data_IF_737215177365
#
_entry.id   IF_737215177365
#
_cell.length_a   1.000
_cell.length_b   1.000
_cell.length_c   1.000
_cell.angle_alpha   90.00
_cell.angle_beta   90.00
_cell.angle_gamma   90.00
#
_symmetry.space_group_name_H-M   'P 1'
#
loop_
_entity.id
_entity.type
_entity.pdbx_description
1 polymer ?
#
# COMPACT_ATOMS: atom_id res chain seq x y z
N UNK A 1 20.98 -38.41 34.83
CA UNK A 1 21.68 -38.02 33.66
C UNK A 1 21.32 -39.13 32.77
N UNK A 2 20.76 -38.47 31.63
CA UNK A 2 20.19 -39.11 30.39
C UNK A 2 20.19 -38.38 29.05
N UNK A 3 21.26 -38.17 28.37
CA UNK A 3 20.63 -37.26 27.54
C UNK A 3 20.06 -37.99 26.32
N UNK A 4 18.95 -37.24 25.78
CA UNK A 4 18.41 -37.80 24.69
C UNK A 4 18.99 -36.88 23.52
N UNK A 5 19.45 -37.60 22.53
CA UNK A 5 20.02 -37.18 21.71
C UNK A 5 18.36 -36.91 19.96
N UNK A 6 17.99 -36.24 19.47
CA UNK A 6 16.97 -36.40 18.63
C UNK A 6 17.14 -35.36 17.57
N UNK A 7 18.28 -35.42 17.20
CA UNK A 7 18.84 -34.49 16.08
C UNK A 7 18.76 -35.49 13.88
N UNK A 8 19.02 -36.81 14.53
CA UNK A 8 19.27 -37.16 13.01
C UNK A 8 18.43 -38.02 12.03
N UNK A 9 16.92 -37.62 12.44
CA UNK A 9 16.01 -38.27 11.49
C UNK A 9 15.10 -37.19 10.59
N UNK A 10 15.73 -36.04 11.24
CA UNK A 10 14.82 -35.03 9.95
C UNK A 10 15.86 -34.65 8.57
N UNK A 11 17.14 -34.39 9.19
CA UNK A 11 18.19 -34.02 7.96
C UNK A 11 18.02 -35.26 6.87
N UNK A 12 18.11 -36.55 7.21
CA UNK A 12 18.18 -37.71 6.43
C UNK A 12 16.76 -37.63 5.19
N UNK A 13 15.66 -37.13 5.80
CA UNK A 13 14.28 -37.20 4.92
C UNK A 13 14.92 -35.76 3.72
N UNK A 14 15.20 -34.96 4.35
CA UNK A 14 15.43 -33.65 3.42
C UNK A 14 16.38 -34.12 2.24
N UNK A 15 17.32 -34.54 2.53
CA UNK A 15 18.33 -35.04 1.47
C UNK A 15 18.16 -36.16 0.66
N UNK A 16 17.35 -37.14 0.70
CA UNK A 16 16.66 -38.12 0.22
C UNK A 16 15.50 -37.31 -0.59
N UNK A 17 15.00 -36.93 -0.14
CA UNK A 17 14.08 -36.15 -1.32
C UNK A 17 14.96 -34.73 -2.49
N UNK A 18 15.75 -34.35 -2.01
CA UNK A 18 16.59 -33.35 -2.68
C UNK A 18 17.02 -34.30 -3.82
N UNK A 19 17.43 -35.72 -3.12
CA UNK A 19 18.18 -36.56 -4.41
C UNK A 19 17.05 -36.91 -5.36
N UNK A 20 15.81 -37.54 -5.07
CA UNK A 20 14.91 -37.90 -5.41
C UNK A 20 14.65 -37.07 -6.87
N UNK A 21 14.45 -35.75 -6.70
CA UNK A 21 13.85 -34.69 -7.58
C UNK A 21 15.14 -34.34 -8.79
N UNK A 22 16.14 -34.71 -8.36
CA UNK A 22 17.54 -34.49 -8.81
C UNK A 22 17.56 -35.76 -9.93
N UNK A 23 17.28 -36.71 -9.61
CA UNK A 23 17.13 -37.68 -10.55
C UNK A 23 15.99 -37.75 -10.93
N UNK A 24 14.58 -37.38 -10.88
CA UNK A 24 13.79 -37.08 -12.10
C UNK A 24 13.92 -36.03 -13.07
N UNK A 25 14.79 -35.37 -12.72
CA UNK A 25 14.87 -34.40 -13.47
C UNK A 25 16.21 -34.47 -14.54
N UNK A 26 16.86 -35.58 -14.38
CA UNK A 26 17.61 -35.84 -15.08
C UNK A 26 17.39 -37.16 -16.12
N UNK A 27 16.10 -38.09 -15.55
CA UNK A 27 15.29 -38.71 -16.45
C UNK A 27 14.41 -38.15 -17.57
N UNK A 28 13.89 -37.32 -17.14
CA UNK A 28 13.31 -36.16 -18.41
C UNK A 28 14.02 -35.63 -19.89
N UNK A 29 15.37 -35.71 -19.68
CA UNK A 29 16.13 -35.49 -20.47
C UNK A 29 16.77 -36.19 -22.02
N UNK A 30 16.23 -37.52 -21.71
CA UNK A 30 17.09 -38.71 -22.55
C UNK A 30 16.43 -39.53 -22.93
N UNK A 31 14.60 -38.46 -23.42
CA UNK A 31 13.49 -39.70 -24.62
C UNK A 31 12.77 -38.42 -25.57
N UNK A 32 14.11 -37.02 -26.03
CA UNK A 32 13.47 -36.19 -26.73
C UNK A 32 14.64 -36.30 -27.66
N UNK A 33 16.12 -37.36 -28.08
CA UNK A 33 16.42 -37.72 -28.93
C UNK A 33 16.14 -38.14 -30.28
N UNK A 34 15.70 -37.27 -31.44
CA UNK A 34 15.78 -37.54 -32.79
C UNK A 34 15.36 -36.50 -33.55
N UNK A 35 16.58 -36.14 -34.20
CA UNK A 35 16.92 -35.66 -35.64
C UNK A 35 15.71 -35.04 -36.70
N UNK A 36 15.96 -33.25 -36.38
CA UNK A 36 16.05 -32.76 -38.29
C UNK A 36 16.92 -32.17 -38.67
N UNK A 37 17.43 -32.38 -39.63
CA UNK A 37 18.46 -31.82 -40.14
C UNK A 37 18.51 -30.50 -40.76
N UNK A 38 19.22 -29.87 -40.74
CA UNK A 38 19.65 -28.76 -41.16
C UNK A 38 18.94 -27.77 -42.13
N UNK A 39 18.23 -26.09 -41.86
CA UNK A 39 18.78 -25.49 -42.83
C UNK A 39 19.49 -23.95 -42.05
N UNK A 40 20.57 -23.71 -42.17
CA UNK A 40 21.26 -22.32 -42.02
C UNK A 40 20.69 -21.19 -42.15
N UNK A 41 19.80 -21.25 -41.55
CA UNK A 41 19.25 -19.58 -41.59
C UNK A 41 20.12 -18.88 -40.69
N UNK A 42 21.27 -17.85 -40.91
CA UNK A 42 21.40 -17.16 -39.74
C UNK A 42 20.14 -16.15 -39.43
N UNK A 43 19.79 -16.60 -37.90
CA UNK A 43 18.51 -15.55 -37.14
C UNK A 43 19.77 -15.12 -36.30
N UNK A 44 19.92 -13.53 -37.21
CA UNK A 44 20.07 -12.37 -36.47
C UNK A 44 19.68 -12.33 -34.98
N UNK A 45 19.71 -13.01 -33.98
CA UNK A 45 18.93 -12.34 -32.78
C UNK A 45 18.90 -10.94 -32.67
N UNK A 46 18.18 -9.98 -33.40
CA UNK A 46 17.85 -8.92 -32.87
C UNK A 46 17.27 -9.27 -31.20
N UNK A 47 17.82 -8.76 -30.86
CA UNK A 47 17.31 -9.07 -29.08
C UNK A 47 16.50 -7.59 -29.21
N UNK A 48 15.20 -7.65 -29.49
CA UNK A 48 14.23 -6.67 -29.06
C UNK A 48 14.60 -5.60 -28.07
N UNK A 49 15.58 -4.85 -27.70
CA UNK A 49 15.36 -3.76 -26.39
C UNK A 49 14.16 -3.61 -25.96
N UNK A 50 13.50 -4.06 -24.94
CA UNK A 50 11.99 -3.82 -24.76
C UNK A 50 11.99 -2.60 -24.52
N UNK A 51 10.42 -2.05 -25.27
CA UNK A 51 10.51 -0.80 -25.45
C UNK A 51 9.95 -0.17 -24.10
N UNK A 52 11.13 1.05 -23.67
CA UNK A 52 11.38 1.80 -22.31
C UNK A 52 9.81 2.10 -21.89
N UNK A 53 8.79 1.57 -21.32
CA UNK A 53 7.64 2.20 -20.90
C UNK A 53 7.93 4.12 -20.38
N UNK A 54 7.01 4.33 -21.06
CA UNK A 54 6.57 6.24 -20.95
C UNK A 54 5.38 6.52 -21.14
N UNK A 55 4.94 7.38 -20.53
CA UNK A 55 3.49 8.03 -20.21
C UNK A 55 2.88 7.30 -19.57
N UNK A 56 1.55 7.26 -19.80
CA UNK A 56 0.39 6.84 -19.84
C UNK A 56 0.36 5.17 -19.97
N UNK A 57 0.43 4.19 -18.64
CA UNK A 57 -0.42 2.87 -18.50
C UNK A 57 -1.65 2.58 -17.72
N UNK A 58 -2.62 1.85 -18.52
CA UNK A 58 -3.19 0.90 -17.73
C UNK A 58 -3.02 -0.40 -17.09
N UNK A 59 -2.74 -0.57 -15.73
CA UNK A 59 -2.14 -2.23 -15.16
C UNK A 59 -3.18 -2.69 -14.00
N UNK A 60 -3.89 -3.77 -14.63
CA UNK A 60 -4.50 -3.99 -13.41
C UNK A 60 -6.04 -3.43 -12.92
N UNK A 61 -6.70 -2.71 -14.31
CA UNK A 61 -7.70 -1.94 -14.16
C UNK A 61 -7.06 -0.35 -13.29
N UNK A 62 -5.64 0.08 -13.32
CA UNK A 62 -5.44 1.33 -12.07
C UNK A 62 -4.14 1.98 -13.79
N UNK A 63 -4.19 3.11 -13.53
CA UNK A 63 -3.52 4.22 -14.86
C UNK A 63 -2.20 4.80 -13.37
N UNK A 64 -0.81 4.05 -14.12
CA UNK A 64 0.32 4.62 -13.95
C UNK A 64 0.66 5.77 -14.90
N UNK A 65 1.79 6.77 -14.54
CA UNK A 65 2.47 7.43 -15.46
C UNK A 65 3.98 6.99 -15.10
N UNK A 66 4.91 6.47 -16.18
CA UNK A 66 6.08 6.25 -16.52
C UNK A 66 6.98 7.29 -16.74
N UNK A 67 8.14 7.46 -16.44
CA UNK A 67 9.26 8.07 -17.13
C UNK A 67 10.73 7.31 -16.99
N UNK A 68 11.24 7.20 -18.27
CA UNK A 68 12.27 6.25 -18.50
C UNK A 68 12.20 4.84 -18.10
N UNK A 69 11.01 4.19 -18.06
CA UNK A 69 10.83 3.22 -17.54
C UNK A 69 10.24 3.02 -16.01
N UNK A 70 10.70 4.13 -15.42
CA UNK A 70 10.23 4.01 -14.22
C UNK A 70 8.87 4.66 -13.44
N UNK A 71 7.96 3.78 -12.94
CA UNK A 71 6.36 4.28 -11.92
C UNK A 71 7.12 5.58 -11.67
N UNK A 72 6.05 6.21 -11.64
CA UNK A 72 6.20 7.78 -10.69
C UNK A 72 5.20 7.95 -9.80
N UNK A 73 5.36 7.87 -8.57
CA UNK A 73 5.08 7.46 -7.20
C UNK A 73 4.86 8.74 -6.27
N UNK A 74 4.23 9.14 -5.68
CA UNK A 74 3.71 9.66 -4.30
C UNK A 74 4.15 10.70 -4.94
N UNK A 75 3.78 11.33 -6.02
CA UNK A 75 3.74 12.83 -6.69
C UNK A 75 3.15 13.57 -6.73
N UNK A 76 2.73 14.67 -6.95
CA UNK A 76 1.73 15.87 -7.87
C UNK A 76 2.50 16.16 -9.64
N UNK A 77 2.19 15.38 -10.19
CA UNK A 77 2.44 15.98 -11.29
C UNK A 77 1.71 16.32 -12.32
N UNK A 78 2.14 17.26 -13.21
CA UNK A 78 1.86 18.02 -14.37
C UNK A 78 2.06 17.48 -15.37
N UNK A 79 0.99 17.07 -16.28
CA UNK A 79 0.88 16.20 -17.41
C UNK A 79 -0.02 16.85 -18.41
N UNK A 80 0.71 16.97 -19.19
CA UNK A 80 0.11 18.20 -20.74
C UNK A 80 -1.00 18.82 -19.96
N UNK A 81 -0.36 20.12 -19.49
CA UNK A 81 -1.21 21.17 -18.66
C UNK A 81 -2.19 20.71 -17.52
N UNK A 82 -2.47 19.53 -17.53
CA UNK A 82 -3.49 19.29 -16.72
C UNK A 82 -2.43 18.25 -14.74
N UNK A 83 -2.45 18.82 -13.67
CA UNK A 83 -2.06 18.23 -12.37
C UNK A 83 -2.61 17.08 -12.20
N UNK A 84 -1.85 15.72 -12.15
CA UNK A 84 -2.53 14.41 -11.21
C UNK A 84 -1.83 14.09 -10.25
N UNK A 85 -2.14 13.14 -8.85
CA UNK A 85 -1.47 12.73 -7.78
C UNK A 85 -1.25 10.87 -8.45
N UNK A 86 -0.26 10.86 -8.14
CA UNK A 86 0.24 9.51 -8.38
C UNK A 86 0.38 8.85 -7.28
N UNK A 87 -0.41 8.18 -6.34
CA UNK A 87 -0.04 7.13 -5.08
C UNK A 87 1.05 6.87 -4.57
N UNK A 88 1.21 6.64 -3.81
CA UNK A 88 2.42 5.68 -3.15
C UNK A 88 2.77 4.55 -3.49
N UNK A 89 1.75 4.02 -4.16
CA UNK A 89 1.81 2.84 -5.05
C UNK A 89 2.35 2.85 -6.96
N UNK A 90 2.10 4.32 -7.12
CA UNK A 90 2.25 5.08 -8.51
C UNK A 90 0.67 4.71 -9.33
N UNK A 91 -0.53 4.43 -8.65
CA UNK A 91 -1.60 4.40 -9.16
C UNK A 91 -2.29 5.76 -8.83
N UNK A 92 -3.35 6.56 -10.18
CA UNK A 92 -3.41 7.94 -10.33
C UNK A 92 -4.52 7.67 -9.01
N UNK A 93 -4.59 8.85 -8.65
CA UNK A 93 -5.69 9.06 -7.42
C UNK A 93 -6.86 10.31 -8.49
N UNK A 94 -8.36 9.63 -7.74
CA UNK A 94 -9.34 10.33 -8.08
C UNK A 94 -10.04 10.37 -6.75
N UNK A 95 -11.06 11.45 -6.65
CA UNK A 95 -11.69 11.96 -5.56
C UNK A 95 -11.12 12.87 -4.73
N UNK A 96 -11.05 13.17 -3.52
CA UNK A 96 -10.77 13.87 -2.32
C UNK A 96 -9.60 12.68 -1.89
N UNK A 97 -8.37 13.43 -2.07
CA UNK A 97 -6.86 12.83 -1.72
C UNK A 97 -6.18 14.20 -1.00
N UNK A 98 -5.51 13.92 0.23
CA UNK A 98 -4.67 14.77 1.01
C UNK A 98 -3.16 14.42 0.84
N UNK A 99 -2.19 15.33 0.13
CA UNK A 99 -1.44 14.97 -0.92
C UNK A 99 -0.33 16.16 0.13
N UNK A 100 0.71 16.38 0.47
CA UNK A 100 2.17 16.85 0.64
C UNK A 100 2.77 17.82 -0.31
N UNK A 101 2.36 19.43 -0.20
CA UNK A 101 2.61 20.72 -0.95
C UNK A 101 3.82 21.17 -0.50
N UNK A 102 4.73 21.44 -0.98
CA UNK A 102 5.92 21.57 -0.39
C UNK A 102 6.22 21.08 1.49
N UNK A 103 6.21 22.26 2.61
CA UNK A 103 5.89 21.96 3.79
C UNK A 103 4.58 21.72 4.34
N UNK A 104 3.84 21.71 3.44
CA UNK A 104 2.09 21.62 4.13
C UNK A 104 1.11 20.08 3.51
N UNK A 105 0.58 20.17 4.15
CA UNK A 105 -0.30 19.54 3.35
C UNK A 105 -1.59 19.94 2.65
N UNK A 106 -2.43 19.44 1.87
CA UNK A 106 -3.63 19.90 1.35
C UNK A 106 -4.62 19.21 0.69
N UNK A 107 -5.96 18.94 0.77
CA UNK A 107 -6.66 17.94 1.09
C UNK A 107 -7.23 18.17 -0.52
N UNK A 108 -6.92 17.72 -1.90
CA UNK A 108 -7.00 17.91 -3.27
C UNK A 108 -8.07 17.47 -3.92
N UNK A 109 -8.92 17.91 -4.67
CA UNK A 109 -9.84 16.65 -5.39
C UNK A 109 -9.77 16.89 -6.83
N UNK A 110 -9.56 15.48 -6.96
CA UNK A 110 -8.99 14.73 -8.33
C UNK A 110 -10.58 14.46 -9.09
N UNK A 111 -11.20 14.25 -10.29
CA UNK A 111 -12.37 14.26 -10.81
C UNK A 111 -12.18 12.73 -11.52
N UNK A 112 -13.11 11.77 -12.07
CA UNK A 112 -12.59 10.70 -12.41
C UNK A 112 -12.38 10.21 -13.06
N UNK A 113 -11.55 11.18 -14.49
CA UNK A 113 -10.18 11.09 -14.83
C UNK A 113 -8.71 11.20 -13.82
N UNK A 114 -9.19 11.38 -13.09
CA UNK A 114 -8.04 12.03 -12.39
C UNK A 114 -7.44 13.39 -12.60
N UNK A 115 -8.01 14.11 -13.14
CA UNK A 115 -7.73 15.79 -13.06
C UNK A 115 -7.65 16.21 -11.91
N UNK A 116 -6.99 17.21 -11.29
CA UNK A 116 -7.28 18.05 -10.71
C UNK A 116 -8.20 19.02 -10.60
N UNK A 117 -9.21 18.91 -9.93
CA UNK A 117 -10.71 19.96 -10.50
C UNK A 117 -10.39 21.48 -10.32
N UNK A 118 -9.01 21.72 -9.38
CA UNK A 118 -9.18 23.50 -8.68
C UNK A 118 -9.21 23.63 -7.57
N UNK A 119 -10.34 22.55 -7.29
CA UNK A 119 -10.94 22.73 -5.55
C UNK A 119 -9.96 21.93 -4.33
N UNK A 120 -9.61 22.57 -3.50
CA UNK A 120 -8.57 22.21 -2.76
C UNK A 120 -9.56 22.93 -1.07
N UNK A 121 -8.87 22.38 -0.42
CA UNK A 121 -9.33 22.79 1.14
C UNK A 121 -7.78 22.44 1.98
N UNK A 122 -7.10 22.90 3.13
CA UNK A 122 -6.16 22.82 4.24
C UNK A 122 -6.42 21.55 4.85
N UNK A 123 -5.45 21.05 4.81
CA UNK A 123 -6.02 19.57 6.08
C UNK A 123 -4.98 19.73 7.35
N UNK A 124 -5.14 18.82 8.04
CA UNK A 124 -5.14 19.48 9.22
C UNK A 124 -3.68 18.37 9.51
N UNK A 125 -2.58 18.82 9.76
CA UNK A 125 -0.95 18.41 8.80
C UNK A 125 -1.10 17.84 10.43
N UNK A 126 -1.02 18.02 11.34
CA UNK A 126 -0.87 17.21 12.82
C UNK A 126 -1.53 16.20 13.56
N UNK A 127 -3.30 16.02 12.53
CA UNK A 127 -3.87 14.66 12.34
C UNK A 127 -2.94 13.68 11.26
N UNK A 128 -1.91 14.28 10.31
CA UNK A 128 -1.72 13.50 9.31
C UNK A 128 -0.45 12.96 10.00
N UNK A 129 0.47 13.71 10.61
CA UNK A 129 1.63 12.99 11.07
C UNK A 129 1.40 11.95 12.38
N UNK A 130 0.34 12.03 13.36
CA UNK A 130 -0.60 11.20 14.03
C UNK A 130 -0.59 9.80 13.67
N UNK A 131 -1.58 10.34 12.43
CA UNK A 131 -2.06 9.03 11.66
C UNK A 131 -1.27 8.15 10.83
N UNK A 132 0.21 8.88 10.35
CA UNK A 132 1.32 8.27 9.60
C UNK A 132 2.26 7.91 11.00
N UNK A 133 2.35 8.40 12.04
CA UNK A 133 2.95 7.66 13.01
C UNK A 133 2.17 6.29 13.87
N UNK A 134 1.00 6.30 13.91
CA UNK A 134 0.05 4.53 14.03
C UNK A 134 0.42 3.69 12.87
N UNK A 135 0.44 4.22 11.31
CA UNK A 135 0.56 3.35 10.39
C UNK A 135 1.90 2.69 10.77
N UNK A 136 2.73 3.66 10.85
CA UNK A 136 4.75 2.99 10.73
C UNK A 136 4.60 2.26 11.79
N UNK A 137 3.70 2.79 13.43
CA UNK A 137 4.20 1.42 14.63
C UNK A 137 2.91 0.27 14.41
N UNK A 138 2.49 0.27 13.67
CA UNK A 138 1.28 -0.66 13.01
C UNK A 138 2.26 -1.80 11.85
N UNK A 139 3.67 -0.94 11.27
CA UNK A 139 4.08 -1.89 10.04
C UNK A 139 3.09 -1.65 9.03
N UNK A 140 2.52 -1.19 8.67
CA UNK A 140 1.52 -0.87 7.62
C UNK A 140 2.03 -0.19 6.12
N UNK A 141 2.27 -0.77 5.67
CA UNK A 141 2.78 -0.42 4.06
C UNK A 141 2.10 1.18 3.36
N UNK A 142 2.57 1.84 3.02
CA UNK A 142 2.06 3.19 2.18
C UNK A 142 1.23 2.73 1.03
N UNK A 143 1.99 1.30 0.18
CA UNK A 143 1.57 0.61 -0.76
C UNK A 143 0.63 -0.59 -0.87
N UNK A 144 -0.14 -0.67 -0.19
CA UNK A 144 -1.42 -1.56 -0.63
C UNK A 144 -1.90 -1.54 -1.72
N UNK A 145 -1.50 -2.89 -2.38
CA UNK A 145 -1.80 -2.85 -3.76
C UNK A 145 -3.39 -3.88 -3.92
N UNK A 146 -3.47 -4.85 -2.53
CA UNK A 146 -4.27 -6.18 -2.95
C UNK A 146 -5.41 -5.71 -1.74
N UNK A 147 -6.41 -6.48 -2.33
CA UNK A 147 -7.90 -6.66 -1.28
C UNK A 147 -7.35 -6.97 0.28
N UNK A 148 -6.68 -8.29 -0.60
CA UNK A 148 -5.72 -9.51 1.54
C UNK A 148 -4.61 -8.01 2.28
N UNK A 149 -4.24 -7.28 1.51
CA UNK A 149 -3.15 -6.63 2.45
C UNK A 149 -4.12 -5.47 3.07
N UNK A 150 -5.07 -4.50 2.50
CA UNK A 150 -6.02 -3.64 2.88
C UNK A 150 -6.52 -4.13 4.04
N UNK A 151 -6.99 -5.70 3.79
CA UNK A 151 -8.10 -5.97 4.77
C UNK A 151 -6.86 -6.48 6.17
N UNK A 152 -5.63 -6.71 6.03
CA UNK A 152 -4.86 -6.72 6.89
C UNK A 152 -4.77 -5.94 7.76
N UNK A 153 -4.15 -4.74 6.79
CA UNK A 153 -4.38 -3.18 7.33
C UNK A 153 -5.19 -2.77 7.89
N UNK A 154 -6.45 -2.75 8.31
CA UNK A 154 -7.89 -2.48 8.20
C UNK A 154 -8.43 -3.14 9.88
N UNK A 155 -7.84 -4.60 9.96
CA UNK A 155 -7.72 -5.62 10.93
C UNK A 155 -6.71 -4.89 11.81
N UNK A 156 -5.32 -4.39 11.93
CA UNK A 156 -4.49 -3.80 12.41
C UNK A 156 -4.70 -3.02 13.01
N UNK A 157 -5.33 -1.72 12.71
CA UNK A 157 -5.96 -0.48 12.77
C UNK A 157 -6.86 -0.69 13.85
N UNK A 158 -7.81 -1.32 13.56
CA UNK A 158 -9.01 -1.70 14.80
C UNK A 158 -8.60 -2.35 15.71
N UNK A 159 -7.63 -3.13 15.82
CA UNK A 159 -7.03 -3.36 17.04
C UNK A 159 -6.44 -2.42 17.70
N UNK A 160 -5.70 -2.02 17.14
CA UNK A 160 -5.14 -0.42 17.93
C UNK A 160 -6.51 0.55 18.12
N UNK A 161 -7.63 0.84 17.55
CA UNK A 161 -8.38 1.42 18.18
C UNK A 161 -8.89 1.07 19.29
N UNK A 162 -9.18 -0.83 19.50
CA UNK A 162 -9.88 -0.90 20.90
C UNK A 162 -8.90 -0.29 21.74
N UNK A 163 -7.23 -0.02 21.98
CA UNK A 163 -6.74 0.30 22.61
C UNK A 163 -6.78 1.55 23.67
N UNK A 164 -7.52 2.25 23.01
CA UNK A 164 -7.97 3.65 23.38
C UNK A 164 -8.77 3.39 24.33
N UNK A 165 -8.85 4.44 25.69
CA UNK A 165 -9.57 4.76 26.76
C UNK A 165 -10.54 4.94 26.36
N UNK A 166 -11.81 4.92 27.36
CA UNK A 166 -13.07 5.53 27.27
C UNK A 166 -12.86 6.68 27.60
N UNK A 167 -13.50 7.92 27.35
CA UNK A 167 -13.36 9.57 28.15
C UNK A 167 -14.80 9.72 27.29
N UNK A 168 -15.41 11.11 28.40
CA UNK A 168 -16.35 11.72 28.10
C UNK A 168 -15.93 13.29 27.36
N UNK A 169 -15.90 13.35 26.28
CA UNK A 169 -14.97 14.23 25.86
C UNK A 169 -16.17 15.89 25.82
N UNK A 170 -15.79 16.84 26.09
CA UNK A 170 -16.49 18.05 27.04
C UNK A 170 -15.49 19.30 26.04
N UNK A 171 -16.67 20.33 25.56
CA UNK A 171 -16.01 21.44 25.91
C UNK A 171 -15.13 22.40 26.04
N UNK A 172 -14.56 23.64 25.92
CA UNK A 172 -14.20 24.03 26.99
C UNK A 172 -15.61 24.83 27.72
N UNK A 173 -16.31 24.56 27.59
CA UNK A 173 -17.70 25.35 28.56
C UNK A 173 -18.51 23.99 29.42
N UNK A 174 -17.38 22.64 29.59
CA UNK A 174 -17.91 21.62 30.22
C UNK A 174 -18.83 20.97 30.06
N UNK A 175 -19.80 21.53 28.60
CA UNK A 175 -20.46 20.52 28.30
C UNK A 175 -20.21 19.50 27.23
N UNK A 176 -20.91 18.37 27.07
CA UNK A 176 -20.09 17.46 26.72
C UNK A 176 -20.30 17.69 24.86
N UNK A 177 -19.45 17.30 24.00
CA UNK A 177 -19.02 17.77 22.66
C UNK A 177 -20.16 17.07 22.28
N UNK A 178 -20.74 17.86 21.21
CA UNK A 178 -21.74 17.11 19.88
C UNK A 178 -20.93 16.58 19.01
N UNK A 179 -21.35 15.64 18.49
CA UNK A 179 -20.91 14.76 17.42
C UNK A 179 -21.50 15.19 16.44
N UNK A 180 -20.56 16.10 15.27
CA UNK A 180 -21.31 16.37 14.11
C UNK A 180 -20.48 15.97 12.37
N UNK A 181 -20.64 15.07 11.69
CA UNK A 181 -19.91 14.56 10.49
C UNK A 181 -18.99 15.85 10.51
N UNK A 182 -18.89 17.10 10.50
CA UNK A 182 -18.16 17.97 9.76
C UNK A 182 -17.05 18.10 11.01
N UNK A 183 -17.08 17.70 12.43
CA UNK A 183 -16.39 17.77 13.44
C UNK A 183 -15.55 16.37 13.72
N UNK A 184 -15.93 15.22 12.37
CA UNK A 184 -15.03 14.13 12.63
C UNK A 184 -13.73 14.15 12.61
N UNK A 185 -12.97 14.91 11.86
CA UNK A 185 -11.63 15.51 12.37
C UNK A 185 -10.82 15.68 13.19
N UNK A 186 -12.00 16.66 13.87
CA UNK A 186 -11.54 17.13 15.04
C UNK A 186 -11.60 15.81 16.67
N UNK A 187 -12.53 15.49 16.71
CA UNK A 187 -12.65 13.75 17.36
C UNK A 187 -11.36 13.10 17.13
N UNK A 188 -11.61 12.62 16.22
CA UNK A 188 -9.78 11.66 15.68
C UNK A 188 -8.96 12.34 15.94
N UNK A 189 -8.80 13.38 15.84
CA UNK A 189 -7.46 14.51 16.67
C UNK A 189 -7.02 14.54 17.90
N UNK A 190 -8.09 14.79 18.68
CA UNK A 190 -8.07 14.74 20.29
C UNK A 190 -8.03 13.29 20.59
N UNK A 191 -8.80 12.10 20.04
CA UNK A 191 -8.88 10.67 20.22
C UNK A 191 -7.61 10.37 20.38
N UNK A 192 -6.54 10.99 19.23
CA UNK A 192 -5.20 10.30 19.13
C UNK A 192 -4.22 10.82 19.81
N UNK A 193 -4.40 11.94 20.12
CA UNK A 193 -3.98 13.00 21.14
C UNK A 193 -3.89 12.27 22.31
N UNK A 194 -4.76 12.18 22.68
CA UNK A 194 -4.75 11.73 24.53
C UNK A 194 -4.88 10.11 24.76
N UNK A 195 -5.27 9.57 23.45
CA UNK A 195 -5.04 7.64 23.42
C UNK A 195 -6.74 7.88 24.26
N UNK A 196 -7.60 8.21 24.40
CA UNK A 196 -8.92 8.54 25.30
C UNK A 196 -9.73 9.18 24.05
N UNK A 197 -11.14 8.68 24.17
CA UNK A 197 -12.12 9.69 23.73
C UNK A 197 -13.63 8.31 23.56
N UNK A 198 -14.54 9.03 23.20
CA UNK A 198 -15.80 8.65 23.69
C UNK A 198 -15.85 7.55 21.85
N UNK A 199 -17.23 6.42 22.26
CA UNK A 199 -17.20 6.07 20.84
C UNK A 199 -17.12 6.70 19.35
N UNK A 200 -17.55 7.90 19.07
CA UNK A 200 -17.35 8.88 17.92
C UNK A 200 -16.27 9.06 17.74
N UNK A 201 -15.16 9.42 19.21
CA UNK A 201 -13.78 9.91 18.97
C UNK A 201 -12.61 8.45 18.02
N UNK A 202 -12.91 7.41 19.31
CA UNK A 202 -12.29 6.33 18.49
C UNK A 202 -13.13 5.78 17.07
N UNK A 203 -14.29 5.28 16.72
CA UNK A 203 -14.45 5.43 15.15
C UNK A 203 -13.85 6.69 14.09
N UNK A 204 -13.62 7.82 15.16
CA UNK A 204 -13.61 9.03 14.01
C UNK A 204 -12.03 8.61 13.75
N UNK A 205 -11.37 8.57 14.80
CA UNK A 205 -9.86 8.20 15.18
C UNK A 205 -9.50 6.81 13.84
N UNK A 206 -10.33 5.85 14.09
CA UNK A 206 -9.63 4.73 12.88
C UNK A 206 -10.56 4.85 11.85
N UNK A 207 -11.37 5.86 10.64
CA UNK A 207 -11.87 6.11 9.85
C UNK A 207 -10.74 6.83 9.02
N UNK A 208 -10.16 7.72 10.18
CA UNK A 208 -9.02 8.71 9.43
C UNK A 208 -7.65 7.43 9.21
N UNK A 209 -7.39 7.20 10.13
CA UNK A 209 -6.72 6.17 9.62
C UNK A 209 -6.65 4.92 8.80
N UNK A 210 -7.82 4.27 8.49
CA UNK A 210 -8.43 3.46 7.92
C UNK A 210 -8.27 4.08 5.75
N UNK A 211 -8.35 5.52 5.95
CA UNK A 211 -8.41 6.36 4.53
C UNK A 211 -7.20 6.19 4.48
N UNK A 212 -6.37 6.64 5.19
CA UNK A 212 -5.15 6.69 4.92
C UNK A 212 -4.08 5.84 4.40
N UNK A 213 -4.80 4.98 4.95
CA UNK A 213 -3.81 2.99 4.95
C UNK A 213 -4.44 2.93 3.47
N UNK A 214 -5.55 3.50 2.86
CA UNK A 214 -5.95 2.28 1.62
C UNK A 214 -6.42 3.54 0.72
N UNK A 215 -6.44 4.62 0.74
CA UNK A 215 -7.06 6.07 0.18
C UNK A 215 -8.11 6.27 -0.35
#
# INVERSE_FOLDING_TARGET
>A
MKIFKTGGKETMKKRRFAQLVLMITMLFCLTFGTVCAQAATTATTTTAKAAVKNGWKKEGGQYYYYIKGKKVTNKLKKINGAIYYLGSNGARKTGWYTVKSGNTYKTMQFASNGKYTGKSKKANAELIKMTDSVLRSQKISASLTTTAQKKTALQKLFNCSKKYGYMRMKGFDGKPLQFTKGKSQMFAYLTMGMKKGNCYGVASAFAVQAKRATG
#
